data_IF_226143878502
#
_entry.id   IF_226143878502
#
_cell.length_a   1.000
_cell.length_b   1.000
_cell.length_c   1.000
_cell.angle_alpha   90.00
_cell.angle_beta   90.00
_cell.angle_gamma   90.00
#
_symmetry.space_group_name_H-M   'P 1'
#
loop_
_entity.id
_entity.type
_entity.pdbx_description
1 polymer ?
#
# COMPACT_ATOMS: atom_id res chain seq x y z
N UNK A 1 -16.32 0.72 -27.35
CA UNK A 1 -16.92 0.34 -26.03
C UNK A 1 -15.94 -0.48 -25.54
N UNK A 2 -15.48 0.15 -25.13
CA UNK A 2 -14.20 -0.78 -23.96
C UNK A 2 -14.37 -2.08 -23.25
N UNK A 3 -13.26 -2.67 -23.99
CA UNK A 3 -13.00 -4.12 -24.05
C UNK A 3 -12.74 -4.07 -22.11
N UNK A 4 -12.70 -6.10 -22.23
CA UNK A 4 -12.79 -6.16 -20.88
C UNK A 4 -10.99 -6.16 -20.49
N UNK A 5 -10.24 -6.08 -21.14
CA UNK A 5 -8.81 -6.21 -21.31
C UNK A 5 -8.44 -4.76 -21.06
N UNK A 6 -8.76 -3.78 -21.78
CA UNK A 6 -8.42 -2.06 -21.39
C UNK A 6 -8.97 -1.89 -20.00
N UNK A 7 -10.42 -2.19 -19.57
CA UNK A 7 -10.72 -1.69 -18.12
C UNK A 7 -9.46 -1.60 -17.25
N UNK A 8 -9.05 -3.83 -16.76
CA UNK A 8 -8.55 -4.39 -16.70
C UNK A 8 -6.85 -3.20 -16.54
N UNK A 9 -6.68 -2.93 -17.63
CA UNK A 9 -5.22 -2.44 -18.08
C UNK A 9 -5.14 -1.02 -17.15
N UNK A 10 -6.23 -0.55 -17.07
CA UNK A 10 -6.59 1.01 -16.20
C UNK A 10 -6.56 0.77 -15.26
N UNK A 11 -7.46 -0.44 -14.65
CA UNK A 11 -7.39 -0.50 -13.14
C UNK A 11 -5.94 -0.65 -12.35
N UNK A 12 -5.37 -1.77 -12.95
CA UNK A 12 -4.14 -1.94 -12.42
C UNK A 12 -3.20 -1.12 -12.81
N UNK A 13 -3.10 -0.08 -13.73
CA UNK A 13 -2.29 1.39 -13.64
C UNK A 13 -2.59 2.40 -12.87
N UNK A 14 -3.94 2.43 -12.20
CA UNK A 14 -3.94 2.65 -11.04
C UNK A 14 -3.89 2.65 -9.83
N UNK A 15 -3.77 1.58 -9.88
CA UNK A 15 -2.73 0.61 -8.27
C UNK A 15 -1.46 0.92 -8.60
N UNK A 16 -0.73 0.97 -9.43
CA UNK A 16 0.63 0.79 -9.30
C UNK A 16 0.70 2.55 -9.17
N UNK A 17 0.00 3.24 -9.71
CA UNK A 17 0.32 4.96 -9.56
C UNK A 17 -0.06 4.89 -7.81
N UNK A 18 -1.15 4.78 -7.28
CA UNK A 18 -1.11 4.43 -5.65
C UNK A 18 0.27 3.80 -5.32
N UNK A 19 0.68 2.57 -5.75
CA UNK A 19 1.65 2.39 -4.89
C UNK A 19 3.10 3.33 -5.24
N UNK A 20 3.18 3.95 -6.41
CA UNK A 20 4.56 4.83 -6.39
C UNK A 20 4.18 6.23 -5.83
N UNK A 21 3.43 6.38 -5.27
CA UNK A 21 2.80 7.67 -4.80
C UNK A 21 2.83 7.57 -2.79
N UNK A 22 3.11 6.25 -3.47
CA UNK A 22 3.16 6.13 -1.45
C UNK A 22 4.51 5.76 -1.54
N UNK A 23 5.36 5.13 -2.50
CA UNK A 23 6.84 5.08 -2.19
C UNK A 23 7.43 6.43 -2.31
N UNK A 24 7.03 6.97 -3.44
CA UNK A 24 7.78 8.34 -3.43
C UNK A 24 7.50 9.21 -2.15
N UNK A 25 6.85 9.25 -1.42
CA UNK A 25 6.32 9.72 -0.26
C UNK A 25 7.36 8.85 1.33
N UNK A 26 7.13 7.77 1.17
CA UNK A 26 7.72 7.30 2.14
C UNK A 26 8.24 5.72 1.79
N UNK A 27 9.85 6.12 2.17
CA UNK A 27 10.71 5.17 1.98
C UNK A 27 10.09 3.67 2.99
N UNK A 28 11.25 2.82 2.75
CA UNK A 28 11.70 1.50 3.20
C UNK A 28 11.73 1.87 4.62
N UNK A 29 10.78 1.89 5.43
CA UNK A 29 11.32 1.73 7.11
C UNK A 29 10.52 3.29 7.53
N UNK A 30 9.53 3.86 6.51
CA UNK A 30 8.60 4.63 7.52
C UNK A 30 7.64 4.44 8.22
N UNK A 31 7.52 5.19 9.25
CA UNK A 31 6.30 4.70 9.91
C UNK A 31 4.64 4.88 9.88
N UNK A 32 4.06 3.95 9.21
CA UNK A 32 2.82 3.56 9.35
C UNK A 32 1.85 3.30 10.48
N UNK A 33 0.36 3.57 10.33
CA UNK A 33 -0.26 2.91 10.83
C UNK A 33 -1.43 2.23 9.89
N UNK A 34 -1.40 0.67 10.52
CA UNK A 34 -2.74 -0.31 9.40
C UNK A 34 -3.84 -0.61 10.34
N UNK A 35 -4.96 -0.53 9.99
CA UNK A 35 -6.21 -1.21 10.41
C UNK A 35 -6.20 -2.55 10.16
N UNK A 36 -5.89 -3.30 11.73
CA UNK A 36 -5.97 -5.26 11.03
C UNK A 36 -7.66 -5.52 10.91
N UNK A 37 -7.67 -6.32 10.50
CA UNK A 37 -9.17 -7.21 9.91
C UNK A 37 -9.81 -6.99 11.19
N UNK A 38 -9.58 -7.22 12.72
CA UNK A 38 -9.61 -7.38 13.76
C UNK A 38 -10.78 -5.64 14.25
N UNK A 39 -10.10 -4.91 13.16
CA UNK A 39 -10.47 -3.50 13.50
C UNK A 39 -9.64 -2.51 14.36
N UNK A 40 -8.50 -3.51 15.23
CA UNK A 40 -7.70 -2.86 15.43
C UNK A 40 -6.53 -1.96 14.62
N UNK A 41 -6.37 -0.94 14.78
CA UNK A 41 -5.22 0.29 14.52
C UNK A 41 -3.80 -0.39 15.22
N UNK A 42 -3.22 -0.45 14.44
CA UNK A 42 -1.38 -0.91 15.04
C UNK A 42 -0.37 -0.31 13.97
N UNK A 43 0.35 0.72 15.02
CA UNK A 43 1.14 1.43 14.41
C UNK A 43 2.61 0.27 14.31
N UNK A 44 3.08 0.18 12.92
CA UNK A 44 4.47 0.02 12.65
C UNK A 44 5.34 0.28 11.52
N UNK A 45 6.04 -0.04 10.67
CA UNK A 45 7.21 0.21 9.78
C UNK A 45 6.70 -0.45 8.48
N UNK A 46 7.16 0.10 7.24
CA UNK A 46 7.32 -0.59 6.28
C UNK A 46 8.53 -1.42 6.29
N UNK A 47 8.53 -2.64 5.71
CA UNK A 47 9.38 -3.99 5.46
C UNK A 47 9.88 -3.76 4.21
N UNK A 48 9.01 -3.44 3.15
CA UNK A 48 9.25 -3.00 1.84
C UNK A 48 7.87 -1.94 1.31
N UNK A 49 8.87 -2.04 -0.08
CA UNK A 49 8.29 -0.83 -1.60
C UNK A 49 6.70 -1.29 -1.47
N UNK A 50 5.62 -0.61 -1.88
CA UNK A 50 4.48 -0.79 -2.05
C UNK A 50 4.06 -1.39 -3.50
N UNK A 51 3.57 -2.72 -3.43
CA UNK A 51 3.52 -3.16 -4.78
C UNK A 51 2.14 -3.40 -5.39
N UNK A 52 1.88 -3.62 -6.76
CA UNK A 52 0.62 -4.51 -7.03
C UNK A 52 0.36 -5.85 -6.85
N UNK A 53 0.05 -6.04 -6.54
CA UNK A 53 -0.15 -8.16 -6.45
C UNK A 53 -1.26 -8.54 -7.15
N UNK A 54 -0.90 -9.03 -8.19
CA UNK A 54 -2.20 -10.20 -9.00
C UNK A 54 -2.71 -8.94 -10.01
N UNK A 55 -2.28 -7.90 -10.63
CA UNK A 55 -2.74 -7.38 -11.36
C UNK A 55 -4.54 -6.27 -10.39
N UNK A 56 -4.26 -6.48 -9.10
CA UNK A 56 -6.28 -6.19 -8.86
C UNK A 56 -5.76 -5.69 -7.60
N UNK A 57 -4.83 -5.74 -6.61
CA UNK A 57 -4.64 -5.40 -5.73
C UNK A 57 -3.36 -4.33 -5.33
N UNK A 58 -3.52 -3.49 -4.40
CA UNK A 58 -2.23 -2.40 -3.88
C UNK A 58 -1.76 -3.14 -2.47
N UNK A 59 -0.49 -3.84 -2.53
CA UNK A 59 -0.05 -4.31 -1.03
C UNK A 59 0.82 -3.73 -0.78
N UNK A 60 1.00 -4.23 0.82
CA UNK A 60 2.73 -3.53 1.47
C UNK A 60 3.05 -4.48 2.43
N UNK A 61 4.75 -4.55 2.60
CA UNK A 61 4.92 -5.45 3.78
C UNK A 61 5.50 -4.55 4.99
N UNK A 62 4.64 -5.38 6.25
CA UNK A 62 5.08 -4.38 7.50
C UNK A 62 6.30 -5.26 8.20
N UNK A 63 6.75 -4.41 8.67
CA UNK A 63 7.22 -5.24 10.27
C UNK A 63 6.90 -5.44 11.22
N UNK A 64 6.67 -6.63 11.91
CA UNK A 64 5.91 -7.20 12.43
C UNK A 64 4.39 -7.97 12.09
N UNK A 65 4.32 -7.52 11.18
CA UNK A 65 2.94 -8.24 10.07
C UNK A 65 3.52 -9.09 9.81
N UNK A 66 3.36 -10.83 10.24
CA UNK A 66 2.99 -11.61 8.52
C UNK A 66 2.12 -11.20 7.65
N UNK A 67 3.02 -11.03 6.45
CA UNK A 67 1.75 -11.50 5.18
C UNK A 67 1.79 -9.96 4.80
N UNK A 68 0.73 -9.74 3.64
CA UNK A 68 0.75 -8.31 3.26
C UNK A 68 -0.27 -7.59 3.58
N UNK A 69 -0.55 -6.32 3.48
CA UNK A 69 -1.76 -5.87 3.96
C UNK A 69 -2.21 -4.69 2.66
N UNK A 70 -3.95 -4.39 2.66
CA UNK A 70 -3.83 -3.82 1.81
C UNK A 70 -3.54 -2.04 1.99
N UNK A 71 -3.05 -1.65 1.00
CA UNK A 71 -2.32 0.29 1.23
C UNK A 71 -3.79 0.73 1.34
N UNK A 72 -4.77 0.97 0.78
CA UNK A 72 -5.69 1.28 1.50
C UNK A 72 -6.18 1.60 2.87
N UNK A 73 -5.86 0.21 3.82
CA UNK A 73 -5.45 0.24 5.12
C UNK A 73 -4.76 0.50 5.80
N UNK A 74 -3.59 0.92 5.56
CA UNK A 74 -1.70 1.77 5.65
C UNK A 74 -2.33 3.30 5.50
N UNK A 75 -2.23 3.75 6.88
CA UNK A 75 -1.91 5.42 6.55
C UNK A 75 -0.16 5.56 6.95
N UNK A 76 0.10 6.52 6.20
CA UNK A 76 1.46 6.87 6.52
C UNK A 76 1.78 7.88 7.94
N UNK A 77 2.42 7.70 9.50
CA UNK A 77 2.04 8.18 10.05
C UNK A 77 3.50 9.26 9.51
N UNK A 78 2.78 10.89 9.18
CA UNK A 78 3.95 11.41 9.28
C UNK A 78 5.29 11.25 9.96
N UNK A 79 6.58 11.80 9.37
CA UNK A 79 7.92 11.81 10.25
C UNK A 79 7.14 13.37 9.99
N UNK A 80 7.32 14.02 11.75
CA UNK A 80 7.45 15.43 11.56
C UNK A 80 8.92 15.56 11.62
N UNK A 81 9.16 16.35 10.54
CA UNK A 81 10.55 16.78 10.38
C UNK A 81 10.74 17.52 11.89
N UNK A 82 11.77 16.81 12.55
CA UNK A 82 12.10 17.76 13.76
C UNK A 82 12.92 18.65 12.64
#
# INVERSE_FOLDING_TARGET
MTTRAERQAQATAKLQATCDKFNAAHQVGAAVSVELDGGEVRETVTNSEAQVMGGHSAVIWLDSIRGCYDLERVTALKAEKA
#
